data_IF_504079984618
#
_entry.id   IF_504079984618
#
_cell.length_a   1.000
_cell.length_b   1.000
_cell.length_c   1.000
_cell.angle_alpha   90.00
_cell.angle_beta   90.00
_cell.angle_gamma   90.00
#
_symmetry.space_group_name_H-M   'P 1'
#
loop_
_entity.id
_entity.type
_entity.pdbx_description
1 polymer ?
#
# COMPACT_ATOMS: atom_id res chain seq x y z
N UNK A 1 -2.16 -21.56 4.65
CA UNK A 1 -2.53 -20.09 4.65
C UNK A 1 -1.64 -19.78 3.19
N UNK A 2 -2.32 -19.53 2.26
CA UNK A 2 -1.55 -18.96 1.04
C UNK A 2 -1.43 -17.76 0.92
N UNK A 3 0.12 -16.46 0.83
CA UNK A 3 0.22 -15.26 1.86
C UNK A 3 0.61 -14.55 0.41
N UNK A 4 -0.01 -14.01 0.24
CA UNK A 4 -0.12 -12.75 -1.23
C UNK A 4 0.96 -11.54 -0.45
N UNK A 5 2.13 -11.77 -0.82
CA UNK A 5 3.09 -10.67 -0.61
C UNK A 5 4.26 -10.25 -1.10
N UNK A 6 3.74 -8.72 -1.64
CA UNK A 6 4.84 -8.09 -2.31
C UNK A 6 6.19 -7.47 -1.67
N UNK A 7 7.10 -8.87 -1.62
CA UNK A 7 8.51 -8.84 -0.33
C UNK A 7 9.37 -7.36 -1.22
N UNK A 8 9.80 -6.34 -0.87
CA UNK A 8 10.97 -5.58 -0.73
C UNK A 8 11.62 -6.02 0.06
N UNK A 9 12.89 -6.43 0.12
CA UNK A 9 14.16 -6.94 0.68
C UNK A 9 14.04 -7.17 2.52
N UNK A 10 13.18 -6.32 2.66
CA UNK A 10 13.61 -6.13 4.52
C UNK A 10 12.11 -6.09 5.24
N UNK A 11 11.13 -5.09 4.63
CA UNK A 11 9.78 -4.78 4.28
C UNK A 11 8.82 -5.50 4.00
N UNK A 12 7.90 -5.81 5.10
CA UNK A 12 6.80 -6.71 4.78
C UNK A 12 5.30 -6.66 5.26
N UNK A 13 4.22 -6.28 4.12
CA UNK A 13 3.28 -5.51 4.56
C UNK A 13 2.01 -6.66 4.15
N UNK A 14 1.45 -6.84 5.01
CA UNK A 14 0.17 -7.73 5.75
C UNK A 14 -1.32 -6.79 5.66
N UNK A 15 -2.52 -7.64 4.56
CA UNK A 15 -3.62 -6.74 4.90
C UNK A 15 -4.44 -7.98 5.54
N UNK A 16 -5.66 -7.59 6.12
CA UNK A 16 -6.36 -8.32 7.01
C UNK A 16 -7.76 -7.59 7.08
N UNK A 17 -9.14 -8.40 7.29
CA UNK A 17 -10.11 -7.94 7.67
C UNK A 17 -10.55 -8.05 8.95
N UNK A 18 -10.13 -8.58 9.31
CA UNK A 18 -10.68 -8.90 11.10
C UNK A 18 -9.26 -8.10 11.91
N UNK A 19 -9.23 -7.96 13.44
CA UNK A 19 -8.67 -7.99 14.40
C UNK A 19 -7.53 -9.71 14.77
N UNK A 20 -8.95 -10.62 15.00
CA UNK A 20 -8.09 -11.93 15.02
C UNK A 20 -7.13 -12.89 13.76
N UNK A 21 -7.73 -11.74 12.38
CA UNK A 21 -6.63 -12.20 11.73
C UNK A 21 -5.65 -11.21 11.56
N UNK A 22 -5.08 -10.43 12.01
CA UNK A 22 -4.20 -9.49 12.22
C UNK A 22 -2.86 -10.12 13.09
N UNK A 23 -3.89 -10.26 14.16
CA UNK A 23 -2.76 -11.55 15.26
C UNK A 23 -2.41 -12.54 14.89
N UNK A 24 -3.28 -13.03 13.98
CA UNK A 24 -2.74 -14.62 13.65
C UNK A 24 -1.87 -14.53 12.72
N UNK A 25 -1.60 -13.48 12.16
CA UNK A 25 -0.68 -13.20 10.93
C UNK A 25 1.11 -12.79 11.74
N UNK A 26 0.35 -11.45 12.69
CA UNK A 26 1.58 -11.51 13.39
C UNK A 26 2.34 -12.59 14.09
N UNK A 27 1.40 -13.37 14.95
CA UNK A 27 1.84 -14.37 15.41
C UNK A 27 2.81 -15.44 14.02
N UNK A 28 2.23 -15.50 13.24
CA UNK A 28 2.67 -16.43 12.04
C UNK A 28 3.99 -16.22 11.52
N UNK A 29 3.99 -14.77 11.22
CA UNK A 29 5.24 -14.05 10.86
C UNK A 29 6.23 -13.74 11.86
N UNK A 30 5.85 -13.74 12.98
CA UNK A 30 6.84 -14.30 14.28
C UNK A 30 7.52 -15.54 14.30
N UNK A 31 6.65 -16.49 14.44
CA UNK A 31 7.01 -17.36 14.22
C UNK A 31 7.82 -18.04 13.34
N UNK A 32 7.58 -17.64 11.77
CA UNK A 32 8.62 -17.60 10.66
C UNK A 32 10.15 -17.32 10.94
N UNK A 33 10.10 -15.99 10.49
CA UNK A 33 11.07 -15.46 11.39
C UNK A 33 11.79 -16.24 12.18
N UNK A 34 11.19 -15.97 13.21
CA UNK A 34 12.43 -17.21 14.24
C UNK A 34 12.83 -18.31 13.66
N UNK A 35 12.13 -19.12 13.15
CA UNK A 35 12.66 -20.50 12.70
C UNK A 35 13.28 -20.15 11.36
N UNK A 36 13.87 -18.93 11.01
CA UNK A 36 14.91 -18.86 10.02
C UNK A 36 16.49 -17.91 10.18
N UNK A 37 15.92 -18.06 11.99
CA UNK A 37 16.84 -16.96 12.80
C UNK A 37 16.59 -15.50 12.27
N UNK A 38 15.76 -14.82 11.78
CA UNK A 38 15.45 -13.42 11.31
C UNK A 38 14.65 -12.58 12.72
N UNK A 39 14.98 -11.57 13.08
CA UNK A 39 14.26 -10.58 14.60
C UNK A 39 13.44 -10.28 13.62
N UNK A 40 12.26 -9.53 14.15
CA UNK A 40 11.45 -8.47 13.85
C UNK A 40 11.45 -7.98 14.98
N UNK A 41 11.73 -6.68 14.12
CA UNK A 41 12.19 -5.34 14.71
C UNK A 41 10.65 -4.49 15.05
N UNK A 42 10.17 -4.82 16.69
CA UNK A 42 8.81 -4.65 17.30
C UNK A 42 8.53 -2.61 17.11
N UNK A 43 9.44 -1.90 17.09
CA UNK A 43 9.53 -0.66 17.11
C UNK A 43 8.93 -0.36 15.71
N UNK A 44 9.62 -0.83 15.18
CA UNK A 44 9.47 -0.10 13.67
C UNK A 44 7.90 -0.92 12.87
N UNK A 45 7.49 -2.03 13.41
CA UNK A 45 6.81 -2.38 13.06
C UNK A 45 5.29 -1.68 13.88
N UNK A 46 4.21 -1.40 12.73
CA UNK A 46 3.64 -0.16 12.40
C UNK A 46 1.75 -1.40 12.48
N UNK A 47 0.94 -0.59 12.44
CA UNK A 47 -0.41 -0.99 12.39
C UNK A 47 -0.96 0.42 11.28
N UNK A 48 -2.01 0.37 11.09
CA UNK A 48 -2.73 0.86 10.14
C UNK A 48 -3.69 0.31 10.23
N UNK A 49 -4.99 0.87 10.93
CA UNK A 49 -6.40 0.91 10.51
C UNK A 49 -7.07 1.24 9.37
N UNK A 50 -7.79 0.88 9.32
CA UNK A 50 -9.35 1.38 8.21
C UNK A 50 -10.68 1.27 8.84
N UNK A 51 -11.12 2.12 9.00
CA UNK A 51 -12.58 2.00 9.65
C UNK A 51 -12.59 1.35 11.20
N UNK A 52 -11.84 0.61 11.58
CA UNK A 52 -11.69 -0.30 12.58
C UNK A 52 -12.13 0.81 14.07
N UNK A 53 -13.00 0.43 14.78
CA UNK A 53 -12.97 0.67 16.30
C UNK A 53 -12.59 -0.16 17.08
N UNK A 54 -12.00 -0.69 16.67
CA UNK A 54 -11.51 -1.87 18.07
C UNK A 54 -10.08 -1.43 19.45
N UNK A 55 -10.68 -1.66 20.28
CA UNK A 55 -10.14 -1.20 21.65
C UNK A 55 -8.41 -2.03 21.62
N UNK A 56 -8.51 -3.25 21.49
CA UNK A 56 -7.88 -4.05 21.99
C UNK A 56 -6.17 -3.98 21.02
N UNK A 57 -5.24 -3.74 21.04
CA UNK A 57 -3.85 -3.35 20.34
C UNK A 57 -3.56 -5.21 19.87
N UNK A 58 -3.06 -4.58 18.45
CA UNK A 58 -2.29 -6.01 18.06
C UNK A 58 -0.86 -6.14 19.24
N UNK A 59 -0.25 -7.60 19.41
CA UNK A 59 1.24 -7.95 20.14
C UNK A 59 1.88 -8.69 19.46
N UNK A 60 3.29 -8.18 19.82
CA UNK A 60 3.77 -9.12 19.42
C UNK A 60 5.13 -9.34 20.45
N UNK A 61 5.22 -10.86 21.04
CA UNK A 61 5.76 -11.13 22.35
C UNK A 61 5.09 -10.01 23.52
N UNK A 62 4.03 -9.97 23.10
CA UNK A 62 3.51 -9.54 24.67
C UNK A 62 3.51 -7.62 24.84
N UNK A 63 4.23 -7.01 23.83
CA UNK A 63 4.31 -5.83 23.41
C UNK A 63 3.55 -5.38 22.23
N UNK A 64 2.51 -3.97 22.93
CA UNK A 64 1.72 -3.60 21.96
C UNK A 64 1.91 -2.51 20.79
N UNK A 65 1.96 -3.16 19.24
CA UNK A 65 2.17 -2.00 18.36
C UNK A 65 1.86 -1.32 18.29
N UNK A 66 2.57 -0.08 17.61
CA UNK A 66 1.71 1.03 17.62
C UNK A 66 1.12 1.48 16.22
N UNK A 67 -0.14 2.16 16.66
CA UNK A 67 -0.92 2.22 15.83
C UNK A 67 -0.91 3.73 15.53
N UNK A 68 -0.73 3.54 13.69
CA UNK A 68 -0.46 4.87 12.86
C UNK A 68 -1.57 5.32 12.21
N UNK A 69 -2.03 6.58 11.85
CA UNK A 69 -2.43 6.77 10.88
C UNK A 69 -2.21 7.32 9.50
N UNK A 70 -1.10 7.30 9.18
CA UNK A 70 -0.57 6.98 8.36
C UNK A 70 0.77 6.45 7.76
N UNK A 71 1.05 5.72 7.06
CA UNK A 71 2.09 4.67 6.63
C UNK A 71 3.06 4.89 5.22
N UNK A 72 3.96 5.00 5.09
CA UNK A 72 4.49 4.90 3.91
C UNK A 72 5.11 3.87 3.13
N UNK A 73 4.43 2.68 2.39
CA UNK A 73 5.47 1.97 1.82
C UNK A 73 5.53 2.10 0.32
N UNK A 74 7.37 2.15 -0.02
CA UNK A 74 7.57 2.29 -1.48
C UNK A 74 7.30 3.45 -2.28
N UNK A 75 7.50 4.17 -1.05
CA UNK A 75 7.13 5.83 -1.84
C UNK A 75 5.29 6.15 -1.78
N UNK A 76 4.50 5.31 -1.95
CA UNK A 76 3.44 5.52 -1.68
C UNK A 76 2.78 5.68 0.08
N UNK A 77 2.15 6.80 0.12
CA UNK A 77 1.55 7.45 1.20
C UNK A 77 -0.31 6.38 1.42
N UNK A 78 0.44 5.66 2.38
CA UNK A 78 -1.75 4.80 2.39
C UNK A 78 -1.59 5.24 3.77
N UNK A 79 -3.27 5.94 4.01
CA UNK A 79 -3.71 6.73 5.47
C UNK A 79 -4.87 6.33 5.56
N UNK A 80 -5.05 6.17 6.90
CA UNK A 80 -6.49 5.79 7.59
C UNK A 80 -7.93 5.96 7.00
N UNK A 81 -7.97 6.50 5.58
CA UNK A 81 -9.05 6.83 4.74
C UNK A 81 -8.84 6.43 3.69
N UNK A 82 -7.93 5.06 3.13
CA UNK A 82 -8.17 4.59 2.25
C UNK A 82 -7.86 5.33 0.91
N UNK A 83 -7.50 6.43 0.97
CA UNK A 83 -7.79 7.84 -0.06
C UNK A 83 -6.20 7.89 -0.40
N UNK A 84 -6.41 8.23 -1.58
CA UNK A 84 -4.84 8.82 -2.31
C UNK A 84 -4.51 10.26 -2.25
N UNK A 85 -5.53 10.69 -1.33
CA UNK A 85 -5.11 12.90 -1.84
C UNK A 85 -3.94 13.01 -1.35
N UNK A 86 -3.83 12.03 0.06
CA UNK A 86 -2.83 12.38 1.12
C UNK A 86 -1.40 12.20 0.11
N UNK A 87 -1.24 11.03 -0.94
CA UNK A 87 -0.56 10.40 -1.31
C UNK A 87 0.06 11.66 -2.76
N UNK A 88 -0.92 11.83 -3.40
CA UNK A 88 -0.94 12.70 -4.59
C UNK A 88 -0.68 14.06 -4.43
N UNK A 89 -0.75 14.54 -3.37
CA UNK A 89 -0.91 16.22 -2.73
C UNK A 89 1.20 15.77 -2.64
N UNK A 90 1.41 14.60 -1.70
CA UNK A 90 2.63 14.80 -1.48
C UNK A 90 3.76 14.37 -3.03
N UNK A 91 2.75 13.39 -3.72
CA UNK A 91 3.94 13.83 -5.28
C UNK A 91 4.07 14.76 -5.87
N UNK A 92 2.97 15.54 -5.78
CA UNK A 92 2.72 16.91 -6.77
C UNK A 92 3.73 18.20 -5.84
N UNK A 93 3.68 18.00 -4.89
CA UNK A 93 4.47 18.85 -3.99
C UNK A 93 6.40 19.06 -4.41
N UNK A 94 6.62 17.25 -4.54
CA UNK A 94 7.45 16.62 -4.40
C UNK A 94 8.72 16.97 -6.12
N UNK A 95 7.26 16.84 -6.92
CA UNK A 95 7.50 17.00 -8.37
C UNK A 95 7.63 18.84 -8.95
N UNK A 96 6.87 19.28 -8.06
CA UNK A 96 6.95 20.88 -8.02
C UNK A 96 8.26 21.64 -7.73
N UNK A 97 8.92 20.72 -6.44
CA UNK A 97 10.17 20.88 -5.71
C UNK A 97 11.24 20.53 -7.20
N UNK A 98 11.67 19.37 -7.49
CA UNK A 98 12.23 18.89 -8.57
C UNK A 98 11.76 20.17 -9.92
N UNK A 99 11.16 20.84 -10.43
CA UNK A 99 10.51 21.52 -11.30
C UNK A 99 11.17 22.60 -11.60
N UNK A 100 10.75 23.41 -9.76
CA UNK A 100 11.49 24.52 -9.96
C UNK A 100 13.18 24.29 -10.01
N UNK A 101 14.12 23.27 -8.88
CA UNK A 101 14.71 23.05 -9.27
C UNK A 101 16.11 23.36 -10.60
N UNK A 102 14.96 22.62 -11.32
CA UNK A 102 15.93 22.67 -12.88
C UNK A 102 15.22 23.40 -13.65
N UNK A 103 14.62 24.95 -13.06
CA UNK A 103 14.37 25.77 -13.72
C UNK A 103 15.73 26.23 -14.20
N UNK A 104 16.47 26.29 -13.82
CA UNK A 104 17.92 27.09 -13.70
C UNK A 104 18.68 26.43 -15.25
N UNK A 105 18.19 24.93 -15.24
CA UNK A 105 18.57 23.82 -16.26
C UNK A 105 18.05 24.23 -17.93
N UNK A 106 16.66 24.58 -17.32
CA UNK A 106 15.82 24.81 -18.31
C UNK A 106 16.24 25.97 -18.73
N UNK A 107 16.58 26.91 -18.52
CA UNK A 107 16.88 28.51 -18.84
C UNK A 107 18.43 28.62 -18.94
N UNK A 108 19.24 27.50 -19.60
CA UNK A 108 20.37 27.62 -19.96
C UNK A 108 20.96 28.08 -21.72
N UNK A 109 21.20 28.48 -21.59
CA UNK A 109 21.78 28.93 -23.36
C UNK A 109 22.04 27.40 -23.97
N UNK A 110 23.13 26.77 -23.22
CA UNK A 110 23.64 25.60 -23.96
C UNK A 110 22.19 24.57 -24.25
N UNK A 111 21.47 24.45 -23.96
CA UNK A 111 20.06 23.85 -23.97
C UNK A 111 19.11 24.38 -25.28
N UNK A 112 18.93 25.85 -24.88
CA UNK A 112 18.41 26.65 -25.71
C UNK A 112 19.04 26.45 -27.70
N UNK A 113 20.27 26.17 -27.83
CA UNK A 113 21.12 26.45 -28.70
C UNK A 113 20.81 25.44 -29.79
N UNK A 114 20.58 23.83 -28.95
CA UNK A 114 20.50 22.60 -29.74
C UNK A 114 18.38 21.79 -30.06
N UNK A 115 17.71 22.61 -29.60
CA UNK A 115 16.66 23.00 -29.60
C UNK A 115 15.52 23.22 -31.00
N UNK A 116 16.91 24.16 -31.63
CA UNK A 116 15.98 24.84 -33.10
C UNK A 116 15.91 23.39 -34.39
N UNK A 117 16.98 22.43 -33.72
CA UNK A 117 16.86 21.30 -34.84
C UNK A 117 16.01 19.72 -34.41
N UNK A 118 15.44 20.16 -33.04
CA UNK A 118 14.49 18.60 -32.80
C UNK A 118 12.78 19.19 -33.71
N UNK A 119 12.60 18.73 -34.63
CA UNK A 119 11.27 18.68 -34.90
C UNK A 119 10.96 17.70 -34.69
N UNK A 120 9.50 17.96 -33.83
CA UNK A 120 7.97 17.39 -34.04
C UNK A 120 8.28 15.99 -33.05
N UNK A 121 9.33 16.28 -31.35
CA UNK A 121 9.31 15.16 -30.72
C UNK A 121 9.30 15.97 -29.23
N UNK A 122 8.10 16.68 -28.99
CA UNK A 122 7.36 16.45 -27.80
C UNK A 122 6.14 16.49 -27.78
N UNK A 123 5.71 14.95 -28.38
CA UNK A 123 4.71 14.92 -28.06
C UNK A 123 3.90 15.23 -26.71
N UNK A 124 2.69 16.08 -26.40
CA UNK A 124 2.44 16.60 -25.19
C UNK A 124 1.95 15.11 -24.74
N UNK A 125 2.34 14.72 -24.52
CA UNK A 125 2.07 13.61 -23.46
C UNK A 125 1.07 14.90 -22.37
N UNK A 126 -0.45 14.31 -22.45
CA UNK A 126 -1.52 14.98 -21.57
C UNK A 126 -1.26 14.15 -20.41
N UNK A 127 -0.90 14.06 -19.49
CA UNK A 127 -0.83 12.69 -18.25
C UNK A 127 -2.72 12.69 -17.53
N UNK A 128 -3.21 12.20 -18.79
CA UNK A 128 -4.86 11.84 -18.38
C UNK A 128 -4.10 10.68 -16.95
N UNK A 129 -4.55 11.15 -15.82
CA UNK A 129 -4.72 10.11 -14.61
C UNK A 129 -5.84 9.52 -14.91
N UNK A 130 -6.32 8.14 -15.25
CA UNK A 130 -7.31 7.26 -15.16
C UNK A 130 -7.33 7.01 -13.93
N UNK A 131 -8.05 7.37 -12.88
CA UNK A 131 -8.64 6.59 -11.57
C UNK A 131 -9.18 5.33 -12.06
N UNK A 132 -8.12 4.09 -12.12
CA UNK A 132 -9.08 2.99 -12.08
C UNK A 132 -9.69 2.34 -10.76
N UNK A 133 -10.70 2.58 -10.41
CA UNK A 133 -11.18 2.04 -8.99
C UNK A 133 -11.56 0.74 -9.48
N UNK A 134 -10.67 -0.69 -9.28
CA UNK A 134 -11.28 -1.86 -9.36
C UNK A 134 -12.33 -2.55 -7.68
N UNK A 135 -13.57 -2.42 -7.85
CA UNK A 135 -14.14 -3.07 -7.20
C UNK A 135 -14.88 -4.44 -7.54
N UNK A 136 -13.77 -5.47 -6.75
CA UNK A 136 -14.26 -6.76 -6.53
C UNK A 136 -15.42 -6.81 -6.02
N UNK A 137 -16.88 -7.70 -6.48
CA UNK A 137 -17.70 -7.89 -6.18
C UNK A 137 -17.98 -8.97 -5.39
N UNK A 138 -17.48 -9.90 -4.50
CA UNK A 138 -17.76 -11.48 -4.37
C UNK A 138 -18.67 -11.89 -4.35
N UNK A 139 -19.53 -12.32 -5.49
CA UNK A 139 -21.07 -12.97 -5.32
C UNK A 139 -21.15 -14.15 -4.18
N UNK A 140 -21.37 -14.37 -3.47
CA UNK A 140 -21.57 -16.09 -2.48
C UNK A 140 -22.92 -16.54 -3.08
N UNK A 141 -22.23 -17.77 -3.73
CA UNK A 141 -23.15 -18.53 -4.30
C UNK A 141 -23.97 -19.80 -3.15
N UNK A 142 -25.34 -19.34 -2.31
CA UNK A 142 -25.51 -20.17 -1.33
C UNK A 142 -25.92 -21.45 -2.14
N UNK A 143 -25.39 -22.52 -2.00
CA UNK A 143 -25.94 -24.00 -2.20
C UNK A 143 -26.70 -24.01 -1.40
N UNK A 144 -28.35 -24.31 -1.66
CA UNK A 144 -28.95 -25.00 -1.22
C UNK A 144 -29.08 -26.56 -1.51
N UNK A 145 -28.89 -27.62 -0.47
CA UNK A 145 -28.88 -28.43 -0.27
C UNK A 145 -30.73 -29.00 0.11
N UNK A 146 -31.31 -29.85 -0.63
CA UNK A 146 -32.67 -30.33 -0.56
C UNK A 146 -32.10 -31.70 0.19
N UNK A 147 -32.86 -31.86 1.40
CA UNK A 147 -32.60 -33.46 1.94
C UNK A 147 -33.80 -33.88 1.50
N UNK A 148 -34.04 -34.64 0.73
CA UNK A 148 -34.83 -36.04 0.34
C UNK A 148 -35.27 -36.91 1.41
N UNK A 149 -36.26 -36.60 2.29
CA UNK A 149 -36.89 -37.65 3.55
C UNK A 149 -37.53 -38.82 2.77
N UNK A 150 -36.81 -39.80 2.35
CA UNK A 150 -37.81 -41.32 1.62
C UNK A 150 -38.12 -41.63 2.94
N UNK A 151 -39.78 -41.32 3.43
CA UNK A 151 -40.34 -42.23 4.11
C UNK A 151 -40.96 -43.97 3.75
N UNK A 152 -40.83 -44.84 4.35
CA UNK A 152 -40.89 -46.29 4.02
C UNK A 152 -41.95 -46.87 5.40
#
# INVERSE_FOLDING_TARGET
MQLDDLNFADDLALLSQTQQQMQEKMNSVAAASAAVGLNIHKEKSKILRYNLIYTDGITLDGEALEDVKTFTYLGSIIDEYRGSDKDVKARISKAGAVYLQLKNIWSSKQLSTNTTNMPHYIQRYTLSTTTTTTTTTTTTTTTTTTTTTTTT
#
